data_IF_665313430705
#
_entry.id   IF_665313430705
#
_cell.length_a   1.000
_cell.length_b   1.000
_cell.length_c   1.000
_cell.angle_alpha   90.00
_cell.angle_beta   90.00
_cell.angle_gamma   90.00
#
_symmetry.space_group_name_H-M   'P 1'
#
loop_
_entity.id
_entity.type
_entity.pdbx_description
1 polymer ?
#
# COMPACT_ATOMS: atom_id res chain seq x y z
N UNK A 1 18.10 10.57 22.76
CA UNK A 1 17.12 10.23 22.63
C UNK A 1 16.76 8.77 21.71
N UNK A 2 18.70 8.30 21.96
CA UNK A 2 18.83 7.04 21.22
C UNK A 2 19.57 6.18 22.49
N UNK A 3 19.43 4.74 22.02
CA UNK A 3 19.59 3.86 22.63
C UNK A 3 21.38 3.82 22.42
N UNK A 4 22.27 4.02 23.72
CA UNK A 4 23.51 3.42 23.45
C UNK A 4 24.08 2.27 23.81
N UNK A 5 24.71 1.57 23.27
CA UNK A 5 25.70 0.42 23.74
C UNK A 5 26.65 0.34 24.88
N UNK A 6 26.80 -0.77 25.28
CA UNK A 6 28.19 -0.33 26.35
C UNK A 6 29.66 -0.14 25.49
N UNK A 7 30.13 -0.18 24.29
CA UNK A 7 30.96 0.51 23.67
C UNK A 7 30.65 2.36 23.36
N UNK A 8 29.64 2.60 23.65
CA UNK A 8 29.22 4.02 23.68
C UNK A 8 29.23 4.19 22.44
N UNK A 9 28.58 3.51 20.95
CA UNK A 9 28.22 3.48 20.01
C UNK A 9 26.36 3.52 20.46
N UNK A 10 25.98 4.08 19.20
CA UNK A 10 24.63 4.42 18.95
C UNK A 10 23.95 3.25 18.88
N UNK A 11 22.99 2.37 18.92
CA UNK A 11 22.29 1.15 18.45
C UNK A 11 21.38 1.42 17.11
N UNK A 12 22.16 0.85 16.19
CA UNK A 12 21.16 0.52 14.81
C UNK A 12 19.97 -0.07 14.60
N UNK A 13 19.36 0.16 13.74
CA UNK A 13 17.81 -0.60 13.85
C UNK A 13 18.09 -2.47 13.23
N UNK A 14 17.23 -2.90 13.93
CA UNK A 14 17.57 -4.71 13.51
C UNK A 14 15.99 -5.18 13.85
N UNK A 15 15.70 -5.85 12.31
CA UNK A 15 14.09 -6.35 11.99
C UNK A 15 14.64 -7.84 12.02
N UNK A 16 15.05 -8.92 12.64
CA UNK A 16 15.31 -10.25 12.39
C UNK A 16 14.25 -10.94 10.72
N UNK A 17 15.38 -10.90 9.82
CA UNK A 17 16.98 -11.53 9.63
C UNK A 17 17.94 -10.09 9.16
N UNK A 18 17.02 -9.03 9.30
CA UNK A 18 17.48 -7.72 8.28
C UNK A 18 17.93 -6.79 9.76
N UNK A 19 19.26 -5.69 8.64
CA UNK A 19 20.08 -5.35 10.11
C UNK A 19 20.13 -3.82 9.04
N UNK A 20 19.95 -2.80 10.02
CA UNK A 20 20.14 -1.73 9.21
C UNK A 20 20.97 -0.62 9.67
N UNK A 21 22.10 -0.59 9.60
CA UNK A 21 23.36 -0.71 10.27
C UNK A 21 23.18 1.26 9.92
N UNK A 22 22.61 1.70 9.04
CA UNK A 22 22.18 3.05 8.69
C UNK A 22 21.36 4.42 9.47
N UNK A 23 20.26 3.17 9.90
CA UNK A 23 18.89 3.47 10.58
C UNK A 23 19.46 3.31 12.33
N UNK A 24 18.94 4.90 12.95
CA UNK A 24 19.18 4.61 14.61
C UNK A 24 17.77 4.97 14.84
N UNK A 25 17.05 4.27 15.50
CA UNK A 25 15.72 4.48 16.28
C UNK A 25 15.93 5.17 17.06
N UNK A 26 14.26 6.19 17.74
CA UNK A 26 14.38 6.33 18.81
C UNK A 26 13.98 5.83 19.75
N UNK A 27 14.73 5.98 21.20
CA UNK A 27 14.18 5.34 22.23
C UNK A 27 13.06 6.25 22.46
N UNK A 28 12.03 5.39 22.25
CA UNK A 28 10.88 6.01 22.91
C UNK A 28 10.50 6.15 24.75
N UNK A 29 11.14 5.73 25.48
CA UNK A 29 11.05 5.56 26.70
C UNK A 29 12.23 6.55 27.83
N UNK A 30 12.88 6.89 27.04
CA UNK A 30 13.74 7.80 26.94
C UNK A 30 13.48 9.33 27.85
N UNK A 31 12.31 9.30 26.82
CA UNK A 31 12.00 10.84 26.78
C UNK A 31 10.83 11.29 25.81
N UNK A 32 9.40 10.41 26.55
CA UNK A 32 8.81 10.68 25.77
C UNK A 32 7.71 11.73 25.24
N UNK A 33 7.87 12.38 25.91
CA UNK A 33 7.43 14.16 25.78
C UNK A 33 7.82 14.85 24.73
N UNK A 34 9.11 14.54 24.82
CA UNK A 34 10.35 15.33 24.07
C UNK A 34 10.18 15.04 22.57
N UNK A 35 10.20 13.70 22.55
CA UNK A 35 10.07 12.79 21.29
C UNK A 35 8.51 13.26 20.77
N UNK A 36 7.38 13.23 21.26
CA UNK A 36 6.01 13.37 21.28
C UNK A 36 5.98 15.20 20.38
N UNK A 37 6.65 15.71 21.35
CA UNK A 37 6.59 17.57 21.28
C UNK A 37 7.18 17.37 19.76
N UNK A 38 8.41 17.17 19.52
CA UNK A 38 9.50 17.58 18.29
C UNK A 38 8.28 16.46 17.03
N UNK A 39 8.11 15.45 17.13
CA UNK A 39 6.94 14.82 16.10
C UNK A 39 5.72 15.82 15.86
N UNK A 40 5.34 15.82 16.53
CA UNK A 40 4.00 16.81 16.60
C UNK A 40 3.99 18.10 15.89
N UNK A 41 5.31 19.06 16.18
CA UNK A 41 5.64 20.10 15.99
C UNK A 41 6.23 20.28 14.57
N UNK A 42 6.82 19.13 13.97
CA UNK A 42 7.28 19.00 12.64
C UNK A 42 5.81 18.64 11.99
N UNK A 43 5.05 17.66 12.28
CA UNK A 43 3.65 17.61 11.24
C UNK A 43 2.87 18.48 11.27
N UNK A 44 3.17 19.40 12.45
CA UNK A 44 2.13 20.83 12.27
C UNK A 44 2.56 21.69 11.39
N UNK A 45 3.97 21.68 11.31
CA UNK A 45 4.71 23.22 10.36
C UNK A 45 4.55 22.09 8.81
N UNK A 46 4.70 20.89 8.58
CA UNK A 46 3.88 20.28 7.44
C UNK A 46 2.53 20.83 6.81
N UNK A 47 1.61 20.01 8.14
CA UNK A 47 0.55 20.89 7.52
C UNK A 47 0.00 22.08 7.17
N UNK A 48 1.44 23.21 8.07
CA UNK A 48 1.16 24.82 7.53
C UNK A 48 1.28 25.17 6.70
N UNK A 49 2.24 24.00 5.86
CA UNK A 49 2.92 24.17 4.56
C UNK A 49 1.81 23.47 3.08
N UNK A 50 1.03 23.07 3.77
CA UNK A 50 -0.41 22.54 2.69
C UNK A 50 -0.38 20.89 2.97
N UNK A 51 1.21 20.12 3.31
CA UNK A 51 0.61 18.68 3.53
C UNK A 51 -0.36 18.28 4.02
N UNK A 52 -1.14 17.49 3.59
CA UNK A 52 -2.15 17.19 4.24
C UNK A 52 -2.58 15.23 3.87
N UNK A 53 -1.49 14.75 3.35
CA UNK A 53 -1.50 13.15 3.71
C UNK A 53 0.25 12.75 3.98
N UNK A 54 0.41 11.80 4.81
CA UNK A 54 1.88 11.49 5.32
C UNK A 54 1.70 9.90 5.22
N UNK A 55 2.77 9.88 4.60
CA UNK A 55 3.07 7.74 4.54
C UNK A 55 3.96 7.96 5.57
N UNK A 56 3.64 7.02 6.41
CA UNK A 56 4.27 6.69 7.70
C UNK A 56 5.38 5.22 7.76
N UNK A 57 6.40 5.39 7.27
CA UNK A 57 7.64 4.27 7.29
C UNK A 57 7.26 3.27 8.77
N UNK A 58 7.12 2.12 8.51
CA UNK A 58 7.47 1.09 9.74
C UNK A 58 6.72 2.25 11.08
N UNK A 59 5.12 2.14 10.91
CA UNK A 59 4.65 2.53 12.09
C UNK A 59 4.91 1.60 13.09
N UNK A 60 4.48 0.11 12.77
CA UNK A 60 4.16 -1.16 13.93
C UNK A 60 5.81 -1.25 14.71
N UNK A 61 7.11 -0.46 14.42
CA UNK A 61 8.01 -0.29 14.79
C UNK A 61 8.48 0.60 16.45
N UNK A 62 7.66 1.02 16.50
CA UNK A 62 7.17 2.43 17.52
C UNK A 62 6.19 1.91 18.68
N UNK A 63 5.76 2.60 19.47
CA UNK A 63 4.79 2.53 20.31
C UNK A 63 3.24 2.78 20.26
N UNK A 64 2.63 1.85 20.52
CA UNK A 64 1.15 2.00 19.56
C UNK A 64 0.41 3.31 21.08
N UNK A 65 0.74 3.41 21.65
CA UNK A 65 0.33 4.67 22.95
C UNK A 65 0.56 5.99 21.73
N UNK A 66 1.82 6.22 21.31
CA UNK A 66 2.46 7.33 20.71
C UNK A 66 1.76 7.51 19.25
N UNK A 67 1.06 6.30 18.60
CA UNK A 67 0.29 6.72 17.13
C UNK A 67 -1.25 6.98 18.22
N UNK A 68 -1.50 6.26 19.01
CA UNK A 68 -2.99 6.27 18.85
C UNK A 68 -3.29 7.92 19.86
N UNK A 69 -1.83 8.80 20.76
CA UNK A 69 -2.37 10.15 20.75
C UNK A 69 -1.64 11.31 19.65
N UNK A 70 -0.75 10.34 19.21
CA UNK A 70 -0.66 11.47 17.66
C UNK A 70 -1.70 11.81 16.72
N UNK A 71 -2.07 10.72 16.91
CA UNK A 71 -3.20 10.66 15.50
C UNK A 71 -4.68 11.35 16.44
N UNK A 72 -4.77 11.00 17.20
CA UNK A 72 -6.30 11.99 18.05
C UNK A 72 -6.05 13.03 17.77
N UNK A 73 -5.04 13.67 18.20
CA UNK A 73 -4.38 15.00 18.17
C UNK A 73 -4.34 15.67 17.20
N UNK A 74 -3.93 14.82 16.44
CA UNK A 74 -3.79 15.81 14.73
C UNK A 74 -5.49 15.70 14.29
N UNK A 75 -6.12 14.37 14.04
CA UNK A 75 -7.01 14.44 13.60
C UNK A 75 -8.19 15.57 13.94
N UNK A 76 -8.15 15.72 15.41
CA UNK A 76 -8.77 16.57 15.88
C UNK A 76 -8.56 18.12 16.03
N UNK A 77 -7.69 18.50 15.20
CA UNK A 77 -7.11 19.91 15.16
C UNK A 77 -7.16 19.90 13.31
N UNK A 78 -6.84 18.95 12.73
CA UNK A 78 -6.52 19.02 10.96
C UNK A 78 -7.65 17.73 10.60
N UNK A 79 -8.97 17.72 10.85
CA UNK A 79 -9.69 16.60 10.19
C UNK A 79 -9.70 16.00 8.64
N UNK A 80 -8.77 17.05 7.73
CA UNK A 80 -8.72 16.90 6.50
C UNK A 80 -7.47 16.05 6.48
N UNK A 81 -6.04 15.56 7.51
CA UNK A 81 -5.04 15.17 7.29
C UNK A 81 -5.10 13.46 7.43
N UNK A 82 -4.76 12.99 6.27
CA UNK A 82 -5.07 11.44 6.55
C UNK A 82 -3.33 10.45 6.43
N UNK A 83 -3.13 9.53 7.28
CA UNK A 83 -2.18 9.03 7.92
C UNK A 83 -2.34 7.68 7.16
N UNK A 84 -1.02 7.42 6.02
CA UNK A 84 -0.79 6.13 5.57
C UNK A 84 0.04 4.97 6.22
N UNK A 85 -0.60 4.31 6.79
CA UNK A 85 0.48 3.29 7.26
C UNK A 85 1.33 2.22 6.17
N UNK A 86 2.74 2.12 6.21
CA UNK A 86 3.48 1.38 5.80
C UNK A 86 3.99 0.21 6.85
N UNK A 87 3.23 -0.94 6.81
CA UNK A 87 3.20 -1.52 7.93
C UNK A 87 3.19 -2.79 7.03
N UNK A 88 4.01 -3.59 6.98
CA UNK A 88 4.45 -4.94 6.49
C UNK A 88 4.70 -5.62 7.46
N UNK A 89 3.59 -6.59 8.35
CA UNK A 89 3.97 -7.02 9.87
C UNK A 89 2.64 -7.86 10.24
N UNK A 90 2.51 -8.40 11.59
CA UNK A 90 1.33 -9.45 11.71
C UNK A 90 0.07 -9.21 11.79
N UNK A 91 -0.72 -9.44 11.27
CA UNK A 91 -2.08 -9.19 10.86
C UNK A 91 -2.94 -8.45 12.29
N UNK A 92 -2.81 -8.81 13.72
CA UNK A 92 -2.99 -8.18 15.19
C UNK A 92 -2.39 -6.80 15.16
N UNK A 93 -1.24 -6.14 14.67
CA UNK A 93 -0.69 -5.04 14.56
C UNK A 93 -1.33 -4.64 13.46
N UNK A 94 -1.49 -4.86 12.40
CA UNK A 94 -1.83 -3.87 11.52
C UNK A 94 -3.07 -3.59 11.68
N UNK A 95 -4.61 -4.31 12.49
CA UNK A 95 -5.20 -3.77 12.74
C UNK A 95 -5.50 -2.89 13.93
N UNK A 96 -4.45 -3.35 15.23
CA UNK A 96 -4.15 -1.96 16.17
C UNK A 96 -3.90 -0.85 15.23
N UNK A 97 -3.12 -0.74 13.94
CA UNK A 97 -2.73 0.48 13.41
C UNK A 97 -4.08 1.35 13.27
N UNK A 98 -4.78 0.52 12.23
CA UNK A 98 -6.31 0.99 11.86
C UNK A 98 -6.77 1.38 13.47
N UNK A 99 -7.02 0.75 14.24
CA UNK A 99 -7.86 0.87 14.90
C UNK A 99 -7.59 2.27 15.93
N UNK A 100 -6.39 2.62 16.25
CA UNK A 100 -5.92 4.20 16.76
C UNK A 100 -5.57 5.20 15.77
N UNK A 101 -5.98 5.01 14.90
CA UNK A 101 -6.29 6.08 13.46
C UNK A 101 -5.91 6.12 12.43
N UNK A 102 -4.49 5.32 11.67
CA UNK A 102 -4.32 5.56 10.31
C UNK A 102 -5.65 4.85 9.48
N UNK A 103 -5.68 5.98 8.64
CA UNK A 103 -6.69 6.25 7.41
C UNK A 103 -6.18 5.00 6.49
N UNK A 104 -5.25 4.60 6.12
CA UNK A 104 -5.02 3.82 4.98
C UNK A 104 -3.75 2.73 5.61
N UNK A 105 -3.54 1.58 5.40
CA UNK A 105 -2.60 0.81 5.06
C UNK A 105 -2.22 0.22 4.02
N UNK A 106 -0.67 0.17 4.04
CA UNK A 106 -0.33 -1.16 2.65
C UNK A 106 -0.51 -2.30 3.02
N UNK A 107 -0.61 -3.41 2.30
CA UNK A 107 -0.96 -4.43 2.57
C UNK A 107 -0.38 -5.70 2.08
N UNK A 108 -0.39 -7.04 1.93
CA UNK A 108 0.56 -7.89 1.69
C UNK A 108 0.16 -8.37 0.40
N UNK A 109 -0.52 -7.71 -0.59
CA UNK A 109 -1.32 -7.74 -2.04
C UNK A 109 -0.19 -8.19 -2.85
N UNK A 110 1.41 -7.50 -2.99
CA UNK A 110 2.33 -8.02 -3.97
C UNK A 110 2.79 -9.30 -3.61
N UNK A 111 2.76 -9.74 -2.60
CA UNK A 111 3.05 -11.50 -2.32
C UNK A 111 2.00 -12.44 -2.78
N UNK A 112 0.68 -11.94 -2.94
CA UNK A 112 -0.30 -12.91 -3.16
C UNK A 112 -0.02 -12.93 -4.50
N UNK A 113 -0.17 -14.09 -5.19
CA UNK A 113 0.11 -14.79 -6.33
C UNK A 113 -0.85 -15.69 -6.84
N UNK A 114 -1.09 -16.70 -6.14
CA UNK A 114 -1.88 -17.67 -6.92
C UNK A 114 -2.81 -17.15 -6.34
N UNK A 115 -4.02 -17.81 -7.31
CA UNK A 115 -5.84 -17.64 -7.44
C UNK A 115 -6.46 -17.32 -5.91
N UNK A 116 -6.29 -18.81 -5.52
CA UNK A 116 -6.63 -19.21 -3.45
C UNK A 116 -6.14 -17.96 -2.66
N UNK A 117 -5.20 -17.64 -2.68
CA UNK A 117 -4.42 -16.64 -2.00
C UNK A 117 -5.08 -14.92 -1.90
N UNK A 118 -5.63 -15.02 -3.62
CA UNK A 118 -6.00 -13.32 -3.82
C UNK A 118 -7.62 -13.64 -3.78
N UNK A 119 -8.16 -14.69 -3.66
CA UNK A 119 -9.39 -14.82 -3.43
C UNK A 119 -9.58 -14.86 -1.88
N UNK A 120 -8.87 -15.18 -0.81
CA UNK A 120 -8.52 -14.99 0.01
C UNK A 120 -8.78 -13.45 1.15
N UNK A 121 -7.79 -13.28 0.48
CA UNK A 121 -7.34 -11.78 0.90
C UNK A 121 -8.36 -11.11 0.12
N UNK A 122 -9.12 -10.94 -0.56
CA UNK A 122 -9.72 -10.29 -1.36
C UNK A 122 -11.05 -10.02 -0.02
N UNK A 123 -11.87 -11.13 0.41
CA UNK A 123 -12.78 -11.54 1.35
C UNK A 123 -11.82 -11.06 2.50
N UNK A 124 -11.13 -11.41 3.31
CA UNK A 124 -10.27 -10.94 4.40
C UNK A 124 -10.46 -9.35 4.48
N UNK A 125 -10.29 -8.90 3.58
CA UNK A 125 -10.08 -7.32 3.59
C UNK A 125 -11.70 -6.82 3.36
N UNK A 126 -12.29 -7.22 2.92
CA UNK A 126 -13.45 -6.14 2.44
C UNK A 126 -14.84 -6.79 3.47
N UNK A 127 -14.34 -7.88 4.13
CA UNK A 127 -15.50 -8.31 5.42
C UNK A 127 -14.57 -8.29 6.62
N UNK A 128 -13.68 -8.92 7.12
CA UNK A 128 -13.46 -9.35 8.11
C UNK A 128 -12.39 -8.24 9.14
N UNK A 129 -11.98 -7.60 8.09
CA UNK A 129 -10.85 -6.65 8.94
C UNK A 129 -11.22 -4.73 8.05
N UNK A 130 -12.62 -5.16 6.95
CA UNK A 130 -13.65 -3.89 6.70
C UNK A 130 -12.92 -2.64 7.62
N UNK A 131 -14.01 -2.97 9.02
CA UNK A 131 -14.02 -1.90 9.72
C UNK A 131 -12.86 -1.24 10.81
N UNK A 132 -11.64 -2.06 10.65
CA UNK A 132 -10.23 -1.42 10.50
C UNK A 132 -9.45 -1.02 10.23
N UNK A 133 -9.53 -1.52 8.41
CA UNK A 133 -8.33 -1.65 7.93
C UNK A 133 -8.94 -0.75 6.64
N UNK A 134 -8.44 0.15 5.93
CA UNK A 134 -8.52 0.46 4.46
C UNK A 134 -7.34 0.36 3.84
N UNK A 135 -7.68 -0.93 3.20
CA UNK A 135 -6.37 -1.26 2.01
C UNK A 135 -5.93 -0.43 0.90
N UNK A 136 -4.86 -0.02 0.46
CA UNK A 136 -3.88 0.15 -0.47
C UNK A 136 -3.26 -0.59 -1.34
N UNK A 137 -3.29 -0.98 -2.43
CA UNK A 137 -2.77 -1.85 -3.18
C UNK A 137 -1.72 -1.12 -3.72
N UNK A 138 -0.44 -1.79 -4.19
CA UNK A 138 0.61 -1.51 -4.32
C UNK A 138 1.41 -3.52 -5.53
N UNK A 139 1.49 -3.31 -6.48
CA UNK A 139 1.96 -4.26 -7.05
C UNK A 139 3.23 -4.24 -7.14
N UNK A 140 3.96 -2.86 -7.00
CA UNK A 140 5.47 -2.69 -6.85
C UNK A 140 5.64 -1.12 -5.86
N UNK A 141 6.95 -1.36 -4.65
CA UNK A 141 6.78 -0.26 -4.24
C UNK A 141 8.28 0.13 -4.72
N UNK A 142 8.97 1.37 -4.42
CA UNK A 142 10.50 1.74 -3.73
C UNK A 142 11.65 0.60 -3.18
N UNK A 143 10.53 -0.57 -2.34
CA UNK A 143 11.01 -1.51 -1.37
C UNK A 143 11.01 -2.80 -1.47
N UNK A 144 9.73 -2.91 -2.84
CA UNK A 144 8.94 -4.24 -3.62
C UNK A 144 8.80 -4.36 -5.05
N UNK A 145 9.56 -5.45 -5.45
CA UNK A 145 9.63 -6.03 -6.59
C UNK A 145 9.38 -7.74 -6.33
N UNK A 146 8.55 -8.18 -6.45
CA UNK A 146 8.78 -9.42 -6.11
C UNK A 146 9.19 -10.32 -7.57
N UNK A 147 9.60 -11.53 -7.34
CA UNK A 147 9.84 -12.76 -8.17
C UNK A 147 8.86 -12.91 -9.21
N UNK A 148 7.78 -12.81 -9.39
CA UNK A 148 6.35 -12.90 -10.04
C UNK A 148 6.36 -11.84 -11.15
N UNK A 149 6.88 -10.11 -10.66
CA UNK A 149 7.08 -9.29 -11.56
C UNK A 149 8.24 -9.70 -12.62
N UNK A 150 9.30 -10.18 -11.79
CA UNK A 150 10.71 -10.13 -12.97
C UNK A 150 10.84 -11.02 -13.69
N UNK A 151 9.58 -12.01 -13.90
CA UNK A 151 9.52 -13.21 -14.99
C UNK A 151 8.64 -12.88 -15.61
N UNK A 152 7.34 -11.92 -15.76
CA UNK A 152 6.43 -12.14 -16.43
C UNK A 152 5.71 -11.53 -17.71
N UNK A 153 7.28 -9.96 -17.79
CA UNK A 153 6.89 -9.19 -18.16
C UNK A 153 5.79 -7.92 -18.49
N UNK A 154 5.26 -7.23 -19.43
CA UNK A 154 4.26 -6.78 -19.39
C UNK A 154 2.94 -7.56 -19.23
N UNK A 155 2.49 -8.69 -19.23
CA UNK A 155 1.54 -9.44 -19.41
C UNK A 155 1.57 -9.82 -17.79
N UNK A 156 2.27 -9.80 -17.22
CA UNK A 156 2.32 -9.64 -15.29
C UNK A 156 1.81 -8.19 -14.82
N UNK A 157 2.89 -7.48 -15.00
CA UNK A 157 2.50 -6.27 -14.78
C UNK A 157 1.30 -5.56 -15.14
N UNK A 158 -0.06 -6.22 -16.32
CA UNK A 158 -1.27 -5.53 -16.55
C UNK A 158 -1.99 -6.39 -15.91
N UNK A 159 -1.94 -7.62 -15.05
CA UNK A 159 -2.66 -8.61 -14.08
C UNK A 159 -2.31 -7.70 -13.04
N UNK A 160 -1.16 -7.27 -12.64
CA UNK A 160 -1.23 -7.17 -10.98
C UNK A 160 -1.99 -5.21 -10.99
N UNK A 161 -1.53 -5.01 -11.89
CA UNK A 161 -2.46 -3.71 -12.08
C UNK A 161 -3.80 -3.85 -11.90
N UNK A 162 -4.61 -4.88 -12.95
CA UNK A 162 -5.95 -4.91 -12.99
C UNK A 162 -6.17 -5.41 -11.33
N UNK A 163 -5.95 -6.10 -10.69
CA UNK A 163 -6.29 -6.81 -9.41
C UNK A 163 -5.69 -5.59 -8.36
N UNK A 164 -4.82 -5.21 -8.36
CA UNK A 164 -4.93 -3.78 -7.47
C UNK A 164 -5.95 -2.60 -7.53
N UNK A 165 -6.18 -2.44 -9.17
CA UNK A 165 -7.19 -1.25 -9.76
C UNK A 165 -8.72 -1.75 -9.53
N UNK A 166 -9.30 -2.80 -9.68
CA UNK A 166 -10.25 -3.08 -9.58
C UNK A 166 -10.45 -4.00 -8.46
N UNK A 167 -9.66 -4.51 -7.25
CA UNK A 167 -9.78 -5.12 -6.01
C UNK A 167 -10.03 -4.32 -4.87
N UNK A 168 -8.70 -3.39 -4.89
CA UNK A 168 -9.24 -2.52 -3.79
C UNK A 168 -9.77 -1.13 -4.14
N UNK A 169 -10.00 -0.48 -2.58
CA UNK A 169 -10.97 1.02 -2.90
C UNK A 169 -9.62 1.84 -3.33
N UNK A 170 -7.96 1.73 -3.16
CA UNK A 170 -7.43 2.44 -3.15
C UNK A 170 -5.62 1.93 -3.71
N UNK A 171 -5.72 2.33 -4.55
CA UNK A 171 -3.97 1.38 -5.11
C UNK A 171 -3.35 2.58 -5.39
N UNK A 172 -1.57 2.20 -6.03
CA UNK A 172 -0.64 3.01 -6.42
C UNK A 172 -0.02 1.83 -7.52
N UNK A 173 0.76 2.99 -8.28
CA UNK A 173 2.29 1.94 -9.06
C UNK A 173 3.24 2.95 -8.40
N UNK A 174 4.71 1.82 -8.51
CA UNK A 174 5.84 3.14 -8.35
C UNK A 174 6.45 3.34 -9.77
N UNK A 175 7.05 4.56 -9.76
CA UNK A 175 7.70 4.99 -10.82
C UNK A 175 8.41 3.82 -11.55
N UNK A 176 7.99 3.81 -13.03
CA UNK A 176 8.98 2.95 -13.75
C UNK A 176 8.56 1.63 -14.09
N UNK A 177 7.54 1.74 -13.07
CA UNK A 177 5.86 0.36 -13.94
C UNK A 177 5.27 0.64 -14.93
N UNK A 178 5.57 1.68 -15.11
CA UNK A 178 4.49 2.61 -17.11
C UNK A 178 6.00 1.68 -17.95
N UNK A 179 6.94 1.15 -17.60
CA UNK A 179 8.49 0.64 -18.28
C UNK A 179 8.28 -0.98 -18.36
N UNK A 180 7.73 -0.82 -17.23
CA UNK A 180 7.53 -2.63 -17.41
C UNK A 180 9.74 -2.61 -16.85
N UNK A 181 9.87 -1.98 -15.70
CA UNK A 181 11.05 -1.84 -14.97
C UNK A 181 10.99 -3.20 -13.89
N UNK A 182 11.64 -4.23 -14.26
CA UNK A 182 11.63 -5.31 -13.68
C UNK A 182 12.78 -6.60 -13.18
N UNK A 183 13.83 -5.45 -13.00
CA UNK A 183 15.57 -5.68 -12.39
C UNK A 183 15.40 -5.45 -11.39
N UNK A 184 15.14 -6.61 -10.45
CA UNK A 184 15.39 -6.61 -8.73
C UNK A 184 16.92 -6.38 -8.62
N UNK A 185 17.33 -5.51 -7.89
CA UNK A 185 18.45 -5.28 -7.02
C UNK A 185 19.25 -7.04 -6.40
N UNK A 186 20.70 -7.17 -6.62
CA UNK A 186 21.06 -8.84 -6.48
C UNK A 186 20.70 -8.96 -5.03
N UNK A 187 20.41 -10.22 -4.72
CA UNK A 187 19.80 -10.59 -3.08
C UNK A 187 18.46 -9.59 -2.42
N UNK A 188 17.95 -9.17 -2.98
CA UNK A 188 16.77 -8.43 -2.58
C UNK A 188 15.54 -8.31 -3.56
N UNK A 189 14.26 -8.37 -2.72
CA UNK A 189 13.09 -7.98 -3.58
C UNK A 189 12.68 -6.62 -3.85
N UNK A 190 13.72 -5.86 -4.17
CA UNK A 190 13.93 -4.29 -4.25
C UNK A 190 14.28 -3.77 -5.70
N UNK A 191 13.68 -3.07 -6.08
CA UNK A 191 13.99 -2.86 -7.46
C UNK A 191 15.23 -2.12 -7.92
N UNK A 192 16.02 -2.60 -8.73
CA UNK A 192 17.42 -2.11 -9.33
C UNK A 192 17.51 -0.38 -9.25
N UNK A 193 16.63 -0.54 -10.09
CA UNK A 193 16.81 1.39 -10.11
C UNK A 193 15.53 2.21 -9.22
N UNK A 194 15.98 2.37 -7.99
CA UNK A 194 14.42 2.62 -6.95
C UNK A 194 14.13 4.13 -7.15
N UNK A 195 14.87 4.54 -7.22
CA UNK A 195 15.55 6.01 -7.33
C UNK A 195 15.11 6.43 -5.80
N UNK A 196 15.68 6.02 -4.85
CA UNK A 196 15.75 6.68 -3.57
C UNK A 196 16.33 7.49 -3.00
N UNK A 197 17.48 8.30 -4.30
CA UNK A 197 18.93 8.93 -3.76
C UNK A 197 19.00 9.64 -4.95
N UNK A 198 18.82 9.12 -6.20
CA UNK A 198 18.93 9.76 -7.70
C UNK A 198 17.92 9.76 -8.76
N UNK A 199 17.86 10.86 -9.53
CA UNK A 199 17.01 11.59 -10.31
C UNK A 199 17.17 10.36 -11.53
N UNK A 200 16.12 9.58 -12.28
CA UNK A 200 16.50 8.38 -13.18
C UNK A 200 15.60 9.04 -14.07
N UNK A 201 15.67 9.97 -15.40
CA UNK A 201 15.32 10.22 -16.53
C UNK A 201 14.73 9.07 -17.55
N UNK A 202 13.69 8.73 -17.89
CA UNK A 202 12.81 7.87 -18.94
C UNK A 202 12.43 8.77 -19.78
N UNK A 203 12.41 7.83 -20.96
CA UNK A 203 12.09 7.98 -22.32
C UNK A 203 10.33 7.55 -22.29
N UNK A 204 9.28 8.95 -22.60
CA UNK A 204 7.54 8.35 -22.35
C UNK A 204 7.57 7.52 -23.54
N UNK A 205 8.23 7.65 -24.63
CA UNK A 205 7.68 6.53 -25.39
C UNK A 205 7.60 5.33 -25.58
N UNK A 206 9.25 4.88 -24.96
CA UNK A 206 9.29 3.88 -24.47
C UNK A 206 8.16 3.02 -23.83
N UNK A 207 7.55 3.78 -22.56
CA UNK A 207 6.22 3.31 -21.81
C UNK A 207 5.20 2.96 -22.52
N UNK A 208 4.81 3.99 -23.72
CA UNK A 208 4.04 3.48 -24.79
C UNK A 208 3.98 2.31 -25.40
N UNK A 209 5.26 1.77 -25.92
CA UNK A 209 5.15 0.54 -26.17
C UNK A 209 4.84 -0.19 -26.03
N UNK A 210 4.81 -0.46 -23.89
CA UNK A 210 4.53 -1.45 -22.96
C UNK A 210 2.96 -1.78 -23.12
N UNK A 211 2.42 -0.55 -23.77
CA UNK A 211 0.79 -0.99 -23.37
C UNK A 211 0.15 -0.38 -22.14
N UNK A 212 0.94 -0.93 -20.68
CA UNK A 212 0.73 -0.52 -19.59
C UNK A 212 0.14 1.42 -19.49
N UNK A 213 0.95 2.04 -19.98
CA UNK A 213 0.02 3.58 -19.77
C UNK A 213 -1.64 3.73 -20.28
N UNK A 214 -1.73 3.21 -21.58
CA UNK A 214 -3.17 2.94 -21.84
C UNK A 214 -3.47 1.99 -20.89
N UNK A 215 -3.47 1.07 -20.47
CA UNK A 215 -4.21 -0.04 -19.29
C UNK A 215 -4.56 0.93 -18.66
N UNK A 216 -3.68 1.76 -17.34
CA UNK A 216 -3.72 1.95 -16.39
C UNK A 216 -4.38 3.74 -16.59
N UNK A 217 -4.63 3.79 -17.55
CA UNK A 217 -5.71 5.04 -18.02
C UNK A 217 -6.79 4.68 -18.21
N UNK A 218 -7.69 2.78 -18.76
CA UNK A 218 -8.57 2.51 -18.64
C UNK A 218 -8.78 2.00 -17.73
N UNK A 219 -8.39 1.72 -16.61
CA UNK A 219 -8.38 1.06 -15.24
C UNK A 219 -8.74 2.87 -14.63
N UNK A 220 -8.01 3.59 -14.57
CA UNK A 220 -8.70 4.56 -13.99
C UNK A 220 -9.87 5.40 -14.34
N UNK A 221 -10.06 5.41 -15.72
CA UNK A 221 -11.47 5.64 -16.02
C UNK A 221 -12.71 4.92 -15.48
N UNK A 222 -12.11 3.56 -15.54
CA UNK A 222 -13.32 2.76 -15.20
C UNK A 222 -13.86 3.17 -13.84
N UNK A 223 -12.63 3.35 -12.94
CA UNK A 223 -12.80 3.64 -11.04
C UNK A 223 -13.52 4.63 -10.95
N UNK A 224 -13.22 5.69 -11.95
CA UNK A 224 -13.63 7.14 -11.99
C UNK A 224 -15.84 7.09 -12.17
N UNK A 225 -15.76 6.27 -13.61
CA UNK A 225 -17.23 6.14 -13.90
C UNK A 225 -18.32 5.01 -12.69
N UNK A 226 -17.42 4.10 -12.59
CA UNK A 226 -18.18 3.25 -11.16
C UNK A 226 -17.66 2.98 -9.81
N UNK A 227 -18.28 3.90 -9.15
CA UNK A 227 -17.88 3.94 -7.37
C UNK A 227 -18.23 2.88 -6.91
N UNK A 228 -18.51 1.57 -7.38
CA UNK A 228 -18.30 0.45 -6.77
C UNK A 228 -16.81 -0.29 -6.46
N UNK A 229 -16.25 -0.08 -7.24
CA UNK A 229 -14.71 -0.04 -7.27
C UNK A 229 -14.21 0.91 -6.54
N UNK A 230 -14.66 1.69 -6.06
CA UNK A 230 -13.81 2.77 -4.99
C UNK A 230 -14.11 2.36 -3.82
N UNK A 231 -15.11 1.05 -3.66
CA UNK A 231 -15.58 0.99 -2.57
C UNK A 231 -14.89 -0.54 -1.57
N UNK A 232 -14.59 -0.57 -0.47
CA UNK A 232 -14.19 -1.93 -0.13
C UNK A 232 -15.43 -3.02 0.01
N UNK A 233 -16.27 -2.76 0.83
CA UNK A 233 -17.36 -3.59 1.40
C UNK A 233 -18.22 -4.19 -0.38
N UNK A 234 -19.00 -4.97 0.02
CA UNK A 234 -19.40 -6.03 -0.86
C UNK A 234 -19.32 -6.29 -2.08
N UNK A 235 -17.75 -7.04 -1.99
CA UNK A 235 -17.01 -7.70 -2.30
C UNK A 235 -17.40 -9.15 -2.78
N UNK A 236 -17.44 -10.05 -3.37
CA UNK A 236 -17.99 -11.34 -3.87
C UNK A 236 -17.13 -12.22 -4.74
N UNK A 237 -16.65 -12.84 -4.04
CA UNK A 237 -16.00 -14.02 -5.47
C UNK A 237 -16.51 -15.13 -5.78
N UNK A 238 -16.89 -15.68 -6.96
CA UNK A 238 -17.63 -16.45 -7.91
C UNK A 238 -16.58 -17.59 -8.42
N UNK A 239 -16.77 -19.13 -8.13
CA UNK A 239 -16.04 -19.69 -8.61
C UNK A 239 -16.47 -20.05 -10.14
N UNK A 240 -15.08 -20.45 -10.40
CA UNK A 240 -14.73 -20.20 -11.82
C UNK A 240 -14.34 -21.90 -12.28
N UNK A 241 -13.99 -22.14 -13.19
CA UNK A 241 -14.18 -23.91 -13.28
C UNK A 241 -12.15 -23.80 -13.63
N UNK A 242 -11.60 -22.52 -14.12
CA UNK A 242 -10.07 -22.74 -14.44
C UNK A 242 -9.66 -22.05 -12.94
N UNK A 243 -8.56 -22.53 -12.19
CA UNK A 243 -7.25 -21.85 -11.37
C UNK A 243 -6.57 -20.63 -11.95
N UNK A 244 -6.45 -20.48 -13.30
CA UNK A 244 -5.89 -19.48 -14.07
C UNK A 244 -7.28 -18.18 -14.11
N UNK A 245 -8.85 -18.07 -13.59
CA UNK A 245 -9.37 -17.11 -14.13
C UNK A 245 -9.99 -16.87 -12.45
N UNK A 246 -9.60 -15.62 -12.23
CA UNK A 246 -10.50 -14.75 -10.81
C UNK A 246 -11.59 -14.35 -11.22
N UNK A 247 -12.71 -14.54 -10.57
CA UNK A 247 -14.04 -13.53 -10.90
C UNK A 247 -14.41 -12.92 -9.46
N UNK A 248 -14.74 -11.71 -9.81
CA UNK A 248 -15.41 -11.61 -9.00
C UNK A 248 -16.23 -10.17 -8.79
N UNK A 249 -17.29 -9.76 -7.79
CA UNK A 249 -18.45 -8.43 -8.15
C UNK A 249 -17.73 -7.41 -7.10
N UNK A 250 -18.28 -6.64 -7.53
CA UNK A 250 -18.38 -5.16 -6.35
C UNK A 250 -19.64 -4.72 -6.58
N UNK A 251 -20.36 -4.44 -5.55
CA UNK A 251 -21.58 -3.61 -5.55
C UNK A 251 -21.33 -2.56 -4.96
N UNK A 252 -22.28 -1.24 -4.76
CA UNK A 252 -23.03 -0.22 -4.14
C UNK A 252 -23.97 0.36 -4.05
N UNK A 253 -24.51 0.05 -3.39
CA UNK A 253 -26.26 0.65 -3.54
C UNK A 253 -26.66 1.74 -3.18
N UNK A 254 -27.81 2.29 -3.92
CA UNK A 254 -28.03 3.55 -4.00
C UNK A 254 -27.69 4.89 -3.23
N UNK A 255 -27.89 4.67 -2.09
CA UNK A 255 -27.82 4.88 -0.22
C UNK A 255 -26.65 5.50 -0.68
N UNK A 256 -25.48 4.44 -0.86
CA UNK A 256 -23.74 5.00 -0.56
C UNK A 256 -23.47 5.31 -1.75
N UNK A 257 -24.12 5.09 -3.13
CA UNK A 257 -23.34 5.50 -4.39
C UNK A 257 -23.72 7.36 -4.45
N UNK A 258 -22.30 8.12 -4.91
CA UNK A 258 -22.36 9.62 -5.45
C UNK A 258 -23.36 9.89 -5.96
N UNK A 259 -24.00 9.22 -7.28
CA UNK A 259 -25.04 9.18 -8.18
C UNK A 259 -26.09 9.03 -7.88
N UNK A 260 -26.71 8.46 -6.72
CA UNK A 260 -27.73 8.08 -6.37
C UNK A 260 -28.18 6.84 -6.59
N UNK A 261 -28.00 5.98 -7.75
CA UNK A 261 -28.02 5.25 -8.41
C UNK A 261 -27.19 3.64 -7.71
N UNK A 262 -27.63 2.73 -7.97
CA UNK A 262 -27.28 1.26 -7.66
C UNK A 262 -25.76 1.30 -8.47
N UNK A 263 -24.83 0.86 -8.70
CA UNK A 263 -23.66 0.17 -9.22
C UNK A 263 -22.92 -1.35 -8.81
N UNK A 264 -22.98 -2.03 -9.93
CA UNK A 264 -22.56 -3.46 -9.89
C UNK A 264 -21.34 -3.48 -10.93
N UNK A 265 -20.37 -3.69 -10.75
CA UNK A 265 -18.97 -4.25 -11.64
C UNK A 265 -18.47 -5.82 -11.24
N UNK A 266 -18.24 -6.72 -12.64
CA UNK A 266 -18.43 -7.71 -12.20
C UNK A 266 -16.49 -7.99 -13.08
N UNK A 267 -15.71 -8.42 -12.37
CA UNK A 267 -14.48 -8.52 -12.50
C UNK A 267 -14.05 -10.02 -12.97
N UNK A 268 -13.71 -10.36 -14.21
CA UNK A 268 -12.90 -11.51 -14.61
C UNK A 268 -11.68 -10.90 -14.70
N UNK A 269 -11.00 -11.87 -14.25
CA UNK A 269 -8.85 -11.90 -14.77
C UNK A 269 -8.47 -12.91 -15.24
N UNK A 270 -7.79 -13.19 -16.51
CA UNK A 270 -6.85 -14.31 -16.21
C UNK A 270 -5.68 -13.84 -15.99
N UNK A 271 -5.04 -15.05 -14.76
CA UNK A 271 -3.87 -14.74 -13.95
C UNK A 271 -2.75 -15.40 -14.67
N UNK A 272 -3.20 -15.87 -16.07
CA UNK A 272 -1.89 -16.23 -17.20
C UNK A 272 -1.76 -15.78 -17.53
N UNK A 273 0.10 -15.53 -17.34
CA UNK A 273 0.62 -14.29 -18.21
C UNK A 273 1.31 -14.82 -20.06
N UNK A 274 0.66 -15.88 -20.34
CA UNK A 274 0.77 -16.61 -21.43
C UNK A 274 -0.20 -16.78 -22.30
N UNK A 275 -1.51 -16.38 -21.77
CA UNK A 275 -2.69 -16.71 -22.49
C UNK A 275 -3.63 -15.33 -22.07
#
# INVERSE_FOLDING_TARGET
WFTQRADGTIAYAENPPKKYQDIYPLNFDRDPEGIYTAIRDMLELWISHGVTIFRVDNPHTKPVRFWERLLEEIHTRHPEVIFLAEAFTRPAMMRTLGAVGFDQSYTYFAWRTEKQEIEEYLQELAHDTAHLIRPTFWPTTHDILTPQMTSGGSAIFAIRAMLAALGAPSWGIYSGYEWVENIQREGAEEPNDNEKYEFRPRDPKLAQETGIPTLLTLLNSARERHPALRQLHDLRIHPTTSEKILCFSKHVPARFSPTGLPDTVIVVISLDPEN
#
